data_IF_055519542855
#
_entry.id   IF_055519542855
#
_cell.length_a   1.000
_cell.length_b   1.000
_cell.length_c   1.000
_cell.angle_alpha   90.00
_cell.angle_beta   90.00
_cell.angle_gamma   90.00
#
_symmetry.space_group_name_H-M   'P 1'
#
loop_
_entity.id
_entity.type
_entity.pdbx_description
1 polymer ?
#
# COMPACT_ATOMS: atom_id res chain seq x y z
N UNK A 1 41.20 -31.81 100.28
CA UNK A 1 41.02 -32.77 99.08
C UNK A 1 42.00 -32.22 98.39
N UNK A 2 43.59 -33.08 98.11
CA UNK A 2 44.95 -32.78 97.54
C UNK A 2 44.13 -32.26 96.22
N UNK A 3 44.72 -31.15 95.83
CA UNK A 3 45.23 -30.45 94.37
C UNK A 3 46.31 -31.39 94.03
N UNK A 4 45.70 -32.42 92.78
CA UNK A 4 46.77 -33.29 92.58
C UNK A 4 46.87 -32.82 90.96
N UNK A 5 48.24 -33.39 90.86
CA UNK A 5 48.40 -33.66 89.71
C UNK A 5 47.37 -33.84 88.42
N UNK A 6 46.80 -34.74 88.72
CA UNK A 6 45.11 -35.04 87.69
C UNK A 6 44.43 -33.81 87.66
N UNK A 7 44.31 -33.06 88.21
CA UNK A 7 43.33 -31.42 88.11
C UNK A 7 43.91 -30.45 86.62
N UNK A 8 45.20 -30.89 87.51
CA UNK A 8 46.39 -29.82 86.29
C UNK A 8 46.28 -30.91 84.77
N UNK A 9 46.00 -31.94 84.89
CA UNK A 9 46.17 -32.53 83.79
C UNK A 9 44.87 -32.78 82.90
N UNK A 10 43.57 -32.75 83.90
CA UNK A 10 42.03 -32.73 83.47
C UNK A 10 42.19 -31.16 82.50
N UNK A 11 42.72 -30.08 83.48
CA UNK A 11 42.48 -28.70 82.89
C UNK A 11 43.39 -28.43 81.26
N UNK A 12 44.52 -29.45 81.40
CA UNK A 12 45.22 -29.45 79.55
C UNK A 12 44.78 -29.95 79.02
N UNK A 13 43.82 -31.47 78.90
CA UNK A 13 43.23 -32.03 78.55
C UNK A 13 41.68 -31.49 77.78
N UNK A 14 41.32 -30.60 78.63
CA UNK A 14 39.94 -29.86 78.69
C UNK A 14 40.27 -28.61 77.47
N UNK A 15 41.51 -28.14 77.46
CA UNK A 15 42.00 -27.03 77.21
C UNK A 15 41.94 -27.46 75.55
N UNK A 16 43.15 -28.76 75.37
CA UNK A 16 43.14 -29.36 74.10
C UNK A 16 41.70 -29.59 73.01
N UNK A 17 40.87 -30.25 73.99
CA UNK A 17 39.66 -30.36 73.39
C UNK A 17 38.69 -28.84 72.88
N UNK A 18 39.18 -27.88 73.65
CA UNK A 18 38.70 -26.67 73.19
C UNK A 18 39.05 -26.21 71.98
N UNK A 19 40.24 -26.47 72.08
CA UNK A 19 41.00 -25.92 71.22
C UNK A 19 41.01 -26.44 69.63
N UNK A 20 40.32 -27.97 69.98
CA UNK A 20 40.47 -28.79 68.46
C UNK A 20 39.25 -28.38 68.28
N UNK A 21 38.00 -28.67 69.03
CA UNK A 21 36.95 -28.08 68.50
C UNK A 21 36.56 -26.72 67.86
N UNK A 22 37.18 -25.86 68.57
CA UNK A 22 37.06 -24.36 67.93
C UNK A 22 37.46 -24.40 66.64
N UNK A 23 38.34 -25.19 66.60
CA UNK A 23 39.39 -25.23 65.40
C UNK A 23 38.70 -26.19 64.17
N UNK A 24 38.56 -27.03 64.26
CA UNK A 24 38.26 -28.43 63.70
C UNK A 24 36.08 -28.74 63.90
N UNK A 25 35.46 -28.37 64.17
CA UNK A 25 34.17 -28.58 64.44
C UNK A 25 33.68 -27.36 64.17
N UNK A 26 33.74 -26.06 65.02
CA UNK A 26 32.99 -25.14 64.50
C UNK A 26 32.98 -24.37 62.76
N UNK A 27 34.28 -24.63 62.21
CA UNK A 27 34.22 -23.51 61.34
C UNK A 27 33.08 -24.22 60.24
N UNK A 28 33.40 -26.02 60.11
CA UNK A 28 32.28 -26.43 59.09
C UNK A 28 30.89 -25.97 59.34
N UNK A 29 30.13 -26.00 60.46
CA UNK A 29 29.24 -26.03 61.19
C UNK A 29 28.78 -24.44 60.65
N UNK A 30 29.98 -23.52 60.77
CA UNK A 30 29.48 -21.84 60.63
C UNK A 30 29.27 -21.57 59.41
N UNK A 31 30.37 -22.45 58.41
CA UNK A 31 30.67 -22.00 56.84
C UNK A 31 29.17 -22.72 56.09
N UNK A 32 28.87 -23.75 56.88
CA UNK A 32 27.23 -24.70 56.20
C UNK A 32 26.29 -23.57 56.64
N UNK A 33 25.81 -22.69 57.88
CA UNK A 33 24.80 -21.82 58.26
C UNK A 33 25.31 -20.77 57.31
N UNK A 34 26.08 -20.56 56.95
CA UNK A 34 26.71 -18.68 56.12
C UNK A 34 26.22 -19.13 54.69
N UNK A 35 26.61 -20.69 54.23
CA UNK A 35 25.93 -21.11 52.58
C UNK A 35 24.22 -20.77 52.82
N UNK A 36 24.28 -21.37 53.57
CA UNK A 36 22.55 -21.41 53.64
C UNK A 36 21.84 -20.10 53.55
N UNK A 37 22.49 -19.25 54.38
CA UNK A 37 22.04 -17.54 54.07
C UNK A 37 22.39 -17.38 53.18
N UNK A 38 23.49 -17.15 52.88
CA UNK A 38 23.60 -16.62 50.99
C UNK A 38 22.74 -16.98 50.14
N UNK A 39 22.46 -18.52 50.32
CA UNK A 39 21.50 -18.94 48.68
C UNK A 39 20.47 -18.82 49.33
N UNK A 40 19.67 -18.20 50.18
CA UNK A 40 18.22 -17.87 50.97
C UNK A 40 18.31 -16.00 50.50
N UNK A 41 19.51 -15.29 50.54
CA UNK A 41 19.42 -14.21 50.05
C UNK A 41 19.71 -13.48 48.61
N UNK A 42 20.77 -14.53 48.08
CA UNK A 42 20.88 -14.96 46.84
C UNK A 42 19.57 -15.16 46.00
N UNK A 43 18.87 -15.93 46.70
CA UNK A 43 17.38 -16.64 45.40
C UNK A 43 16.52 -15.79 45.68
N UNK A 44 16.04 -14.62 46.87
CA UNK A 44 15.66 -13.93 47.15
C UNK A 44 15.70 -12.90 46.62
N UNK A 45 17.00 -12.41 46.61
CA UNK A 45 17.20 -10.99 45.16
C UNK A 45 17.09 -11.39 43.56
N UNK A 46 17.09 -12.49 43.86
CA UNK A 46 16.73 -13.40 42.38
C UNK A 46 15.86 -12.73 41.74
N UNK A 47 14.57 -13.77 43.05
CA UNK A 47 13.00 -13.58 42.59
C UNK A 47 12.85 -12.27 42.78
N UNK A 48 12.97 -10.70 43.10
CA UNK A 48 12.88 -9.68 43.45
C UNK A 48 13.41 -9.13 41.96
N UNK A 49 14.72 -9.43 41.50
CA UNK A 49 14.99 -8.92 40.73
C UNK A 49 14.24 -9.76 39.26
N UNK A 50 13.65 -10.82 39.43
CA UNK A 50 13.02 -11.45 38.68
C UNK A 50 11.70 -10.81 38.68
N UNK A 51 10.66 -10.34 39.13
CA UNK A 51 9.87 -9.55 39.53
C UNK A 51 9.82 -8.05 38.64
N UNK A 52 10.73 -7.73 38.87
CA UNK A 52 10.91 -6.69 38.55
C UNK A 52 11.10 -6.07 37.22
N UNK A 53 12.32 -7.15 36.77
CA UNK A 53 12.45 -7.33 34.70
C UNK A 53 10.81 -7.85 34.56
N UNK A 54 9.90 -8.60 34.95
CA UNK A 54 8.83 -9.02 34.87
C UNK A 54 7.97 -7.60 34.66
N UNK A 55 7.89 -6.72 35.69
CA UNK A 55 7.15 -5.78 35.48
C UNK A 55 7.53 -4.53 34.06
N UNK A 56 8.69 -4.41 34.15
CA UNK A 56 9.50 -3.89 33.40
C UNK A 56 9.07 -4.10 31.93
N UNK A 57 9.51 -5.66 31.36
CA UNK A 57 9.04 -5.99 30.14
C UNK A 57 7.38 -6.01 29.73
N UNK A 58 6.61 -6.22 30.64
CA UNK A 58 5.49 -6.18 30.56
C UNK A 58 4.61 -5.01 30.15
N UNK A 59 5.78 -3.99 31.01
CA UNK A 59 5.11 -2.12 30.40
C UNK A 59 5.96 -1.92 28.89
N UNK A 60 7.01 -2.32 28.91
CA UNK A 60 7.74 -2.19 27.60
C UNK A 60 6.64 -2.82 26.26
N UNK A 61 6.16 -3.99 26.53
CA UNK A 61 5.13 -4.79 25.68
C UNK A 61 4.18 -4.02 25.33
N UNK A 62 3.50 -3.64 26.33
CA UNK A 62 2.42 -2.60 26.80
C UNK A 62 2.55 -1.25 25.46
N UNK A 63 3.56 -0.84 25.57
CA UNK A 63 4.10 0.76 24.70
C UNK A 63 4.20 -0.05 23.63
N UNK A 64 5.09 -0.77 23.28
CA UNK A 64 5.33 -1.59 22.01
C UNK A 64 3.97 -1.71 21.05
N UNK A 65 2.89 -2.66 22.07
CA UNK A 65 1.49 -2.85 21.21
C UNK A 65 0.73 -1.71 21.37
N UNK A 66 0.68 -0.71 21.77
CA UNK A 66 0.27 0.90 21.59
C UNK A 66 0.81 1.45 20.44
N UNK A 67 1.99 1.86 20.49
CA UNK A 67 2.72 2.37 19.29
C UNK A 67 2.51 1.56 17.73
N UNK A 68 2.31 0.10 18.18
CA UNK A 68 2.27 -0.83 16.58
C UNK A 68 0.58 -0.11 16.31
N UNK A 69 -0.12 -0.53 17.27
CA UNK A 69 -1.71 -0.07 16.77
C UNK A 69 -1.22 0.97 15.71
N UNK A 70 -1.32 2.23 16.96
CA UNK A 70 -0.96 3.80 16.23
C UNK A 70 -0.66 3.22 14.41
N UNK A 71 1.01 2.85 14.48
CA UNK A 71 1.34 3.05 13.38
C UNK A 71 0.51 1.91 12.07
N UNK A 72 -0.18 1.09 12.49
CA UNK A 72 -0.91 0.55 11.68
C UNK A 72 -2.32 1.53 11.17
N UNK A 73 -2.96 1.64 12.13
CA UNK A 73 -4.00 3.03 12.22
C UNK A 73 -3.64 3.71 11.14
N UNK A 74 -2.35 4.77 11.18
CA UNK A 74 -1.77 5.47 10.41
C UNK A 74 -1.67 4.64 9.02
N UNK A 75 -0.78 3.81 8.86
CA UNK A 75 -0.86 3.22 7.41
C UNK A 75 -2.38 2.92 6.71
N UNK A 76 -3.00 2.38 7.43
CA UNK A 76 -4.32 2.35 7.25
C UNK A 76 -5.20 3.72 6.49
N UNK A 77 -4.93 4.49 7.11
CA UNK A 77 -5.23 5.69 7.39
C UNK A 77 -5.05 6.98 5.70
N UNK A 78 -3.57 6.16 5.72
CA UNK A 78 -2.43 6.91 4.50
C UNK A 78 -2.88 6.10 3.15
N UNK A 79 -3.07 4.45 3.33
CA UNK A 79 -3.61 3.86 2.12
C UNK A 79 -5.11 4.25 1.64
N UNK A 80 -5.99 4.61 2.69
CA UNK A 80 -6.81 5.04 1.96
C UNK A 80 -7.06 6.42 1.48
N UNK A 81 -6.52 7.20 2.28
CA UNK A 81 -6.39 8.62 1.53
C UNK A 81 -5.32 8.28 -0.02
N UNK A 82 -4.57 7.68 0.00
CA UNK A 82 -4.33 7.57 -1.39
C UNK A 82 -4.67 7.17 -2.06
N UNK A 83 -5.64 5.86 -1.69
CA UNK A 83 -6.50 5.39 -2.83
C UNK A 83 -7.77 6.08 -3.45
N UNK A 84 -8.39 6.99 -2.30
CA UNK A 84 -9.37 8.36 -2.47
C UNK A 84 -8.46 9.01 -3.42
N UNK A 85 -7.37 9.78 -3.26
CA UNK A 85 -6.33 10.57 -4.56
C UNK A 85 -6.58 10.02 -5.97
N UNK A 86 -5.92 8.57 -5.87
CA UNK A 86 -5.97 7.28 -7.09
C UNK A 86 -7.00 7.59 -7.96
N UNK A 87 -8.43 7.40 -7.20
CA UNK A 87 -9.55 7.28 -7.65
C UNK A 87 -10.11 8.39 -8.49
N UNK A 88 -9.95 9.82 -7.95
CA UNK A 88 -10.05 11.14 -8.37
C UNK A 88 -9.05 11.32 -9.16
N UNK A 89 -8.16 11.13 -9.36
CA UNK A 89 -7.03 11.98 -10.44
C UNK A 89 -7.16 10.60 -11.85
N UNK A 90 -7.64 9.13 -11.47
CA UNK A 90 -8.20 8.06 -12.46
C UNK A 90 -9.99 8.74 -12.99
N UNK A 91 -10.58 9.40 -11.88
CA UNK A 91 -11.91 10.16 -12.37
C UNK A 91 -11.48 11.13 -13.54
N UNK A 92 -10.74 12.26 -13.14
CA UNK A 92 -10.26 13.32 -13.86
C UNK A 92 -9.63 13.00 -15.35
N UNK A 93 -8.38 11.91 -15.25
CA UNK A 93 -8.01 11.13 -16.55
C UNK A 93 -9.10 10.70 -17.78
N UNK A 94 -9.73 10.01 -17.20
CA UNK A 94 -10.90 9.38 -17.80
C UNK A 94 -11.94 10.52 -18.38
N UNK A 95 -12.48 11.50 -17.60
CA UNK A 95 -13.24 12.61 -17.97
C UNK A 95 -12.11 13.63 -19.48
N UNK A 96 -11.26 13.77 -18.96
CA UNK A 96 -10.29 14.50 -20.16
C UNK A 96 -9.88 14.09 -21.17
N UNK A 97 -9.76 12.49 -20.78
CA UNK A 97 -9.54 11.76 -22.30
C UNK A 97 -11.15 11.70 -22.81
N UNK A 98 -11.86 11.24 -22.01
CA UNK A 98 -13.19 11.29 -22.56
C UNK A 98 -14.12 12.81 -23.48
N UNK A 99 -13.20 13.85 -23.42
CA UNK A 99 -13.74 14.89 -24.03
C UNK A 99 -12.69 15.08 -25.19
N UNK A 100 -11.56 14.58 -24.96
CA UNK A 100 -10.49 14.30 -25.84
C UNK A 100 -11.05 13.68 -27.03
N UNK A 101 -11.71 12.28 -26.82
CA UNK A 101 -11.93 11.48 -27.65
C UNK A 101 -13.52 12.41 -28.50
N UNK A 102 -14.35 12.80 -27.68
CA UNK A 102 -15.24 13.21 -28.04
C UNK A 102 -15.41 14.94 -29.08
N UNK A 103 -14.29 15.37 -28.65
CA UNK A 103 -13.88 16.40 -30.08
C UNK A 103 -13.60 15.81 -31.23
N UNK A 104 -12.57 14.92 -31.19
CA UNK A 104 -11.51 13.73 -31.98
C UNK A 104 -13.11 13.19 -33.21
N UNK A 105 -13.98 12.65 -32.56
CA UNK A 105 -14.99 12.52 -33.50
C UNK A 105 -15.86 13.33 -33.38
N UNK A 106 -15.97 14.60 -32.92
CA UNK A 106 -16.82 15.94 -34.03
C UNK A 106 -15.27 16.35 -34.98
N UNK A 107 -14.83 16.44 -34.70
CA UNK A 107 -13.75 16.90 -36.28
C UNK A 107 -14.22 15.46 -36.94
N UNK A 108 -14.03 14.35 -36.95
CA UNK A 108 -14.10 13.32 -38.25
C UNK A 108 -15.85 13.11 -38.50
N UNK A 109 -16.66 13.48 -37.77
CA UNK A 109 -17.84 13.61 -38.29
C UNK A 109 -17.95 15.16 -39.21
N UNK A 110 -17.27 16.33 -39.06
CA UNK A 110 -17.01 17.52 -40.00
C UNK A 110 -16.92 16.50 -41.01
N UNK A 111 -15.24 16.39 -41.31
CA UNK A 111 -14.71 15.65 -42.14
C UNK A 111 -15.69 14.72 -43.09
N UNK A 112 -16.35 14.09 -42.35
CA UNK A 112 -17.59 13.21 -43.40
C UNK A 112 -18.33 14.21 -43.95
N UNK A 113 -19.05 14.61 -42.92
CA UNK A 113 -19.97 15.28 -43.73
C UNK A 113 -19.43 16.33 -44.81
N UNK A 114 -18.15 16.86 -45.01
CA UNK A 114 -17.87 17.76 -46.17
C UNK A 114 -17.67 16.72 -47.11
N UNK A 115 -16.83 15.14 -47.09
CA UNK A 115 -17.30 14.08 -47.66
C UNK A 115 -18.09 14.18 -48.66
N UNK A 116 -19.28 13.80 -47.75
CA UNK A 116 -20.42 13.38 -48.08
C UNK A 116 -21.19 14.73 -48.91
N UNK A 117 -20.72 15.53 -48.81
CA UNK A 117 -21.20 17.16 -49.55
C UNK A 117 -20.89 16.80 -50.68
N UNK A 118 -19.47 16.90 -51.37
CA UNK A 118 -18.80 16.65 -52.57
C UNK A 118 -19.13 15.46 -53.19
N UNK A 119 -19.78 13.97 -52.76
CA UNK A 119 -20.18 13.30 -53.11
C UNK A 119 -21.70 13.15 -53.74
N UNK A 120 -22.21 13.85 -53.06
CA UNK A 120 -23.79 14.48 -53.79
C UNK A 120 -23.55 15.56 -54.33
N UNK A 121 -22.83 16.94 -54.59
CA UNK A 121 -22.58 17.65 -55.63
C UNK A 121 -22.20 16.94 -56.88
N UNK A 122 -21.20 15.96 -57.10
CA UNK A 122 -20.91 15.12 -57.90
C UNK A 122 -21.70 14.19 -58.40
N UNK A 123 -23.18 13.67 -57.74
CA UNK A 123 -24.37 13.12 -57.93
C UNK A 123 -25.39 14.16 -58.57
N UNK A 124 -25.60 15.19 -58.16
CA UNK A 124 -26.01 15.73 -58.41
C UNK A 124 -25.94 16.45 -59.77
N UNK A 125 -24.56 16.83 -59.84
CA UNK A 125 -24.38 17.14 -61.28
C UNK A 125 -24.65 16.21 -62.60
N UNK A 126 -24.18 15.14 -62.27
CA UNK A 126 -24.63 14.18 -63.39
C UNK A 126 -26.07 14.20 -63.63
N UNK A 127 -26.93 14.49 -62.44
CA UNK A 127 -28.23 14.19 -62.67
C UNK A 127 -28.70 15.12 -63.65
N UNK A 128 -28.16 16.84 -63.02
CA UNK A 128 -28.07 17.85 -63.93
C UNK A 128 -28.27 17.90 -65.40
N UNK A 129 -26.80 17.21 -65.58
CA UNK A 129 -26.83 16.69 -66.68
C UNK A 129 -27.57 15.57 -67.74
N UNK A 130 -28.52 14.23 -67.43
CA UNK A 130 -29.32 14.01 -67.51
C UNK A 130 -30.42 14.38 -67.76
N UNK A 131 -30.77 15.62 -67.13
CA UNK A 131 -31.66 16.00 -67.26
C UNK A 131 -31.58 16.73 -68.25
N UNK A 132 -30.64 17.70 -68.08
CA UNK A 132 -31.06 18.51 -69.65
C UNK A 132 -30.60 17.68 -70.87
N UNK A 133 -29.79 16.87 -71.10
CA UNK A 133 -29.83 15.92 -72.32
C UNK A 133 -31.58 15.57 -72.45
N UNK A 134 -32.38 15.01 -71.36
CA UNK A 134 -33.33 14.25 -71.66
C UNK A 134 -34.38 15.95 -72.21
N UNK A 135 -34.18 17.19 -71.27
CA UNK A 135 -34.86 18.38 -72.42
C UNK A 135 -35.01 18.40 -73.22
N UNK A 136 -33.29 18.17 -73.81
CA UNK A 136 -32.68 18.83 -75.43
C UNK A 136 -33.48 18.28 -76.18
N UNK A 137 -33.40 16.87 -75.99
CA UNK A 137 -33.56 15.74 -76.27
C UNK A 137 -35.63 15.55 -76.71
N UNK A 138 -35.80 16.04 -75.82
CA UNK A 138 -37.34 16.61 -76.18
C UNK A 138 -37.93 17.94 -76.64
N UNK A 139 -37.20 19.19 -76.85
CA UNK A 139 -37.17 19.96 -77.88
C UNK A 139 -36.37 19.52 -78.96
N UNK A 140 -35.37 18.65 -79.34
CA UNK A 140 -35.04 18.41 -80.87
C UNK A 140 -36.05 17.55 -81.18
N UNK A 141 -37.60 17.92 -81.41
CA UNK A 141 -38.37 17.54 -82.29
C UNK A 141 -38.08 17.59 -83.89
N UNK A 142 -37.95 16.35 -84.60
CA UNK A 142 -37.96 15.85 -85.99
C UNK A 142 -38.41 17.01 -86.52
N UNK A 143 -39.79 17.45 -86.39
CA UNK A 143 -40.94 19.09 -86.99
C UNK A 143 -39.88 19.98 -86.77
N UNK A 144 -38.99 20.51 -85.47
CA UNK A 144 -38.09 21.58 -85.92
C UNK A 144 -37.39 21.94 -86.45
N UNK A 145 -36.49 20.59 -86.81
CA UNK A 145 -35.42 20.55 -87.70
C UNK A 145 -35.87 20.76 -89.35
N UNK A 146 -37.34 20.46 -90.05
CA UNK A 146 -37.60 20.54 -91.25
C UNK A 146 -38.03 22.26 -91.85
N UNK A 147 -38.44 23.08 -90.60
CA UNK A 147 -38.86 24.63 -90.90
C UNK A 147 -37.22 25.24 -90.95
N UNK A 148 -36.46 25.16 -90.40
CA UNK A 148 -35.31 25.56 -90.90
C UNK A 148 -34.40 25.19 -91.53
N UNK A 149 -34.56 23.88 -92.34
CA UNK A 149 -33.81 23.49 -93.57
C UNK A 149 -34.80 24.38 -94.42
N UNK A 150 -35.99 24.09 -94.33
CA UNK A 150 -36.40 24.53 -95.37
C UNK A 150 -37.08 26.29 -95.64
N UNK A 151 -36.73 27.47 -94.76
CA UNK A 151 -36.13 28.85 -94.40
C UNK A 151 -35.03 28.72 -94.74
N UNK A 152 -33.61 28.52 -94.93
CA UNK A 152 -32.29 28.44 -95.51
C UNK A 152 -32.86 28.01 -97.24
N UNK A 153 -33.26 26.90 -97.36
CA UNK A 153 -33.29 26.46 -98.76
C UNK A 153 -33.98 28.02 -99.72
N UNK A 154 -35.08 28.44 -98.99
CA UNK A 154 -35.58 29.23 -99.35
C UNK A 154 -35.20 30.85 -99.77
N UNK A 155 -33.98 31.46 -99.21
CA UNK A 155 -32.68 32.17 -99.28
C UNK A 155 -31.46 31.92 -100.01
N UNK A 156 -31.71 30.91 -101.21
CA UNK A 156 -30.50 30.56 -102.26
C UNK A 156 -31.88 30.70 -103.46
#
# INVERSE_FOLDING_TARGET
MNLNLTLLGQAISFAIFVIFCMKYVWPPIMGALRERQAKIAESLAAAEQGEQRREEAEAEIATMLQDAKAQAAEIVAAAQKRANELVEESKSTARSEGERLKAAAHSEIEQEVISAREALRKQVGSIAIDGARKILGTEINADSHARVIDDLVGQI
#
